data_IF_577609890209
#
_entry.id   IF_577609890209
#
_cell.length_a   1.000
_cell.length_b   1.000
_cell.length_c   1.000
_cell.angle_alpha   90.00
_cell.angle_beta   90.00
_cell.angle_gamma   90.00
#
_symmetry.space_group_name_H-M   'P 1'
#
loop_
_entity.id
_entity.type
_entity.pdbx_description
1 polymer ?
#
# COMPACT_ATOMS: atom_id res chain seq x y z
N UNK A 1 44.62 44.65 -8.54
CA UNK A 1 42.83 44.72 -8.97
C UNK A 1 42.73 42.92 -8.66
N UNK A 2 42.10 42.62 -7.58
CA UNK A 2 41.84 41.08 -7.04
C UNK A 2 40.17 41.26 -7.49
N UNK A 3 40.31 40.16 -8.17
CA UNK A 3 38.89 39.49 -8.87
C UNK A 3 38.78 38.62 -7.63
N UNK A 4 37.85 39.37 -6.41
CA UNK A 4 36.78 37.92 -5.82
C UNK A 4 35.86 37.46 -6.37
N UNK A 5 36.48 36.29 -7.10
CA UNK A 5 34.76 35.12 -7.27
C UNK A 5 33.87 35.07 -5.75
N UNK A 6 32.70 35.92 -5.77
CA UNK A 6 32.02 35.21 -4.71
C UNK A 6 31.25 34.06 -5.21
N UNK A 7 31.67 33.14 -4.25
CA UNK A 7 31.08 31.56 -4.40
C UNK A 7 29.60 31.65 -4.69
N UNK A 8 28.59 31.09 -5.23
CA UNK A 8 27.41 30.71 -5.61
C UNK A 8 27.00 30.56 -3.69
N UNK A 9 25.86 31.80 -3.19
CA UNK A 9 25.68 31.51 -1.55
C UNK A 9 24.74 30.74 -1.66
N UNK A 10 25.12 29.83 -0.38
CA UNK A 10 24.12 28.61 0.34
C UNK A 10 23.08 29.48 0.36
N UNK A 11 22.05 29.57 -0.30
CA UNK A 11 20.66 30.52 0.24
C UNK A 11 19.97 29.52 0.74
N UNK A 12 19.35 29.89 1.89
CA UNK A 12 19.00 28.97 2.48
C UNK A 12 17.97 27.96 1.92
N UNK A 13 17.98 26.63 2.88
CA UNK A 13 17.43 25.60 2.64
C UNK A 13 15.44 25.51 2.72
N UNK A 14 15.84 25.69 0.50
CA UNK A 14 14.33 26.19 0.50
C UNK A 14 13.72 24.71 0.66
N UNK A 15 12.73 24.65 1.33
CA UNK A 15 11.67 23.04 1.49
C UNK A 15 11.05 23.30 0.58
N UNK A 16 10.64 24.12 -0.51
CA UNK A 16 10.00 24.15 -1.37
C UNK A 16 10.55 23.17 -2.18
N UNK A 17 11.88 23.39 -3.08
CA UNK A 17 12.80 22.61 -3.84
C UNK A 17 12.93 21.08 -3.33
N UNK A 18 12.72 20.93 -1.61
CA UNK A 18 13.19 19.17 -1.70
C UNK A 18 11.93 18.60 -1.98
N UNK A 19 10.38 19.62 -1.87
CA UNK A 19 9.29 19.16 -2.26
C UNK A 19 9.04 18.81 -3.60
N UNK A 20 9.57 20.07 -4.43
CA UNK A 20 9.41 19.39 -6.09
C UNK A 20 10.21 18.96 -6.73
N UNK A 21 11.69 18.15 -5.81
CA UNK A 21 12.46 17.11 -6.37
C UNK A 21 11.55 15.74 -6.26
N UNK A 22 11.17 15.80 -4.64
CA UNK A 22 10.62 14.08 -4.24
C UNK A 22 9.38 14.52 -5.50
N UNK A 23 8.30 15.54 -5.77
CA UNK A 23 7.26 15.28 -6.74
C UNK A 23 8.07 15.05 -8.20
N UNK A 24 9.15 14.62 -8.62
CA UNK A 24 9.99 14.91 -10.20
C UNK A 24 10.39 13.07 -9.40
N UNK A 25 10.62 13.07 -8.58
CA UNK A 25 11.12 11.36 -8.77
C UNK A 25 9.91 10.50 -8.52
N UNK A 26 8.94 11.33 -7.87
CA UNK A 26 7.56 10.32 -7.43
C UNK A 26 7.03 10.51 -8.87
N UNK A 27 7.06 11.26 -10.34
CA UNK A 27 6.49 11.18 -11.69
C UNK A 27 7.49 10.01 -12.26
N UNK A 28 8.48 10.37 -11.72
CA UNK A 28 9.62 8.80 -12.77
C UNK A 28 9.57 7.61 -12.24
N UNK A 29 8.92 7.48 -10.95
CA UNK A 29 8.89 5.91 -10.46
C UNK A 29 7.20 5.41 -10.79
N UNK A 30 6.37 5.80 -10.96
CA UNK A 30 4.99 6.33 -11.63
C UNK A 30 5.17 5.41 -13.05
N UNK A 31 6.17 6.41 -14.14
CA UNK A 31 5.91 6.08 -15.30
C UNK A 31 7.19 4.86 -15.60
N UNK A 32 8.45 4.52 -14.40
CA UNK A 32 8.77 3.11 -14.47
C UNK A 32 7.46 2.10 -14.20
N UNK A 33 6.89 2.49 -13.18
CA UNK A 33 6.18 1.53 -12.89
C UNK A 33 5.09 1.21 -14.00
N UNK A 34 3.66 2.13 -14.39
CA UNK A 34 3.24 2.28 -16.19
C UNK A 34 3.78 1.11 -17.12
N UNK A 35 5.61 2.08 -17.50
CA UNK A 35 5.87 1.27 -18.98
C UNK A 35 6.53 -0.23 -18.03
N UNK A 36 6.56 -0.85 -17.21
CA UNK A 36 6.63 -1.87 -16.30
C UNK A 36 5.58 -3.66 -16.63
N UNK A 37 6.42 -4.15 -16.83
CA UNK A 37 5.65 -5.45 -16.79
C UNK A 37 4.63 -5.42 -15.99
N UNK A 38 5.43 -5.48 -14.65
CA UNK A 38 5.17 -5.77 -13.40
C UNK A 38 3.35 -5.32 -12.71
N UNK A 39 3.16 -4.06 -13.86
CA UNK A 39 1.57 -3.45 -13.58
C UNK A 39 0.98 -4.00 -14.04
N UNK A 40 0.98 -4.22 -15.70
CA UNK A 40 0.31 -5.09 -16.23
C UNK A 40 0.08 -6.47 -15.76
N UNK A 41 0.88 -7.60 -15.33
CA UNK A 41 0.58 -8.60 -14.49
C UNK A 41 -0.16 -8.34 -13.83
N UNK A 42 0.15 -7.75 -13.13
CA UNK A 42 -1.07 -7.19 -11.70
C UNK A 42 -2.38 -6.73 -11.90
N UNK A 43 -2.60 -5.86 -13.03
CA UNK A 43 -4.03 -5.78 -13.28
C UNK A 43 -4.36 -6.84 -14.23
N UNK A 44 -3.91 -7.86 -14.79
CA UNK A 44 -4.81 -8.97 -15.99
C UNK A 44 -4.70 -10.04 -14.44
N UNK A 45 -4.11 -10.30 -13.79
CA UNK A 45 -4.80 -10.50 -12.07
C UNK A 45 -5.78 -10.34 -11.76
N UNK A 46 -5.89 -9.05 -11.02
CA UNK A 46 -7.06 -8.62 -10.62
C UNK A 46 -8.24 -8.97 -11.37
N UNK A 47 -8.10 -8.66 -12.81
CA UNK A 47 -8.99 -8.56 -13.44
C UNK A 47 -9.52 -9.99 -14.19
N UNK A 48 -8.42 -10.70 -14.17
CA UNK A 48 -8.86 -12.54 -14.27
C UNK A 48 -9.34 -12.65 -12.67
N UNK A 49 -9.40 -12.43 -11.86
CA UNK A 49 -9.71 -12.96 -10.49
C UNK A 49 -11.09 -12.45 -10.01
N UNK A 50 -11.76 -11.17 -10.52
CA UNK A 50 -13.02 -10.28 -10.82
C UNK A 50 -13.57 -11.20 -11.74
N UNK A 51 -13.19 -11.66 -12.40
CA UNK A 51 -13.85 -12.37 -14.01
C UNK A 51 -14.32 -13.80 -13.03
N UNK A 52 -13.31 -14.33 -13.03
CA UNK A 52 -13.56 -15.57 -11.91
C UNK A 52 -14.33 -15.56 -11.16
N UNK A 53 -14.14 -14.54 -10.27
CA UNK A 53 -15.55 -14.55 -8.83
C UNK A 53 -16.67 -14.46 -9.63
N UNK A 54 -16.93 -13.39 -10.39
CA UNK A 54 -18.15 -12.56 -10.75
C UNK A 54 -19.24 -14.18 -11.59
N UNK A 55 -18.26 -15.20 -12.87
CA UNK A 55 -18.46 -16.08 -13.38
C UNK A 55 -19.10 -17.23 -12.14
N UNK A 56 -18.02 -17.09 -10.88
CA UNK A 56 -18.76 -18.38 -10.17
C UNK A 56 -19.86 -17.94 -9.80
N UNK A 57 -20.05 -16.67 -9.12
CA UNK A 57 -21.46 -16.51 -8.70
C UNK A 57 -23.06 -16.51 -9.54
N UNK A 58 -22.34 -15.68 -11.06
CA UNK A 58 -23.16 -15.96 -11.83
C UNK A 58 -23.77 -17.84 -12.56
N UNK A 59 -22.87 -18.77 -12.66
CA UNK A 59 -22.94 -19.90 -13.41
C UNK A 59 -23.18 -21.17 -12.06
N UNK A 60 -22.97 -20.88 -10.91
CA UNK A 60 -23.00 -21.59 -9.29
C UNK A 60 -23.76 -20.84 -8.36
N UNK A 61 -24.37 -19.52 -8.56
CA UNK A 61 -24.97 -18.85 -7.05
C UNK A 61 -26.22 -18.72 -7.90
N UNK A 62 -26.86 -17.85 -6.92
CA UNK A 62 -27.93 -17.47 -7.46
C UNK A 62 -28.12 -15.78 -8.39
N UNK A 63 -26.94 -15.93 -9.51
CA UNK A 63 -26.77 -14.67 -9.44
C UNK A 63 -26.03 -13.87 -8.82
N UNK A 64 -26.08 -12.38 -9.15
CA UNK A 64 -25.18 -11.45 -8.16
C UNK A 64 -25.59 -10.82 -6.73
N UNK A 65 -26.81 -11.75 -6.62
CA UNK A 65 -27.67 -11.52 -5.27
C UNK A 65 -28.77 -10.27 -5.62
N UNK A 66 -29.53 -10.31 -4.54
CA UNK A 66 -30.68 -9.27 -4.11
C UNK A 66 -30.18 -8.30 -3.20
N UNK A 67 -28.78 -8.96 -2.76
CA UNK A 67 -28.04 -8.02 -1.46
C UNK A 67 -26.82 -6.88 -1.58
N UNK A 68 -26.37 -5.83 -1.81
CA UNK A 68 -25.65 -4.98 -1.87
C UNK A 68 -23.68 -5.15 -1.30
N UNK A 69 -24.54 -5.30 0.29
CA UNK A 69 -23.87 -6.03 1.09
C UNK A 69 -23.20 -6.86 1.05
N UNK A 70 -24.08 -8.08 0.96
CA UNK A 70 -23.42 -9.84 0.90
C UNK A 70 -22.42 -9.50 -0.32
N UNK A 71 -23.01 -9.32 -1.47
CA UNK A 71 -22.32 -8.58 -2.78
C UNK A 71 -20.57 -7.81 -2.69
N UNK A 72 -20.97 -6.85 -1.73
CA UNK A 72 -19.76 -6.16 -1.80
C UNK A 72 -18.76 -6.68 -0.84
N UNK A 73 -19.30 -7.36 0.35
CA UNK A 73 -18.23 -8.67 1.46
C UNK A 73 -17.53 -9.60 0.62
N UNK A 74 -18.04 -10.10 -0.78
CA UNK A 74 -17.83 -11.62 -0.94
C UNK A 74 -16.39 -11.04 -1.41
N UNK A 75 -16.87 -9.84 -2.51
CA UNK A 75 -15.31 -9.01 -3.25
C UNK A 75 -14.29 -8.41 -2.32
N UNK A 76 -14.89 -7.61 -1.67
CA UNK A 76 -14.13 -6.86 -0.64
C UNK A 76 -12.92 -8.05 0.13
N UNK A 77 -12.95 -9.26 0.14
CA UNK A 77 -12.81 -10.01 1.03
C UNK A 77 -11.60 -10.26 0.15
N UNK A 78 -11.52 -10.42 -1.17
CA UNK A 78 -10.48 -10.88 -2.05
C UNK A 78 -9.40 -9.75 -1.87
N UNK A 79 -9.84 -8.20 -2.01
CA UNK A 79 -9.35 -7.34 -2.05
C UNK A 79 -7.81 -7.56 -1.29
N UNK A 80 -8.04 -7.31 0.10
CA UNK A 80 -7.50 -7.42 1.08
C UNK A 80 -6.08 -8.39 0.41
N UNK A 81 -6.27 -9.63 0.01
CA UNK A 81 -4.77 -10.25 -0.62
C UNK A 81 -4.61 -9.62 -1.74
N UNK A 82 -5.33 -8.68 -2.59
CA UNK A 82 -4.63 -7.85 -3.54
C UNK A 82 -3.94 -6.94 -3.14
N UNK A 83 -4.34 -6.62 -2.15
CA UNK A 83 -3.43 -5.62 -1.88
C UNK A 83 -1.99 -5.57 -1.07
N UNK A 84 -1.80 -6.70 -0.45
CA UNK A 84 -1.03 -7.66 0.22
C UNK A 84 -0.27 -7.95 -1.06
N UNK A 85 -0.89 -8.11 -2.32
CA UNK A 85 0.17 -8.44 -3.50
C UNK A 85 0.41 -7.30 -4.27
N UNK A 86 0.10 -6.28 -4.01
CA UNK A 86 0.36 -5.02 -4.79
C UNK A 86 1.55 -4.41 -4.14
N UNK A 87 1.71 -4.41 -2.80
CA UNK A 87 2.79 -3.37 -2.01
C UNK A 87 4.02 -4.79 -2.06
N UNK A 88 3.25 -6.08 -2.03
CA UNK A 88 4.80 -6.84 -2.55
C UNK A 88 5.50 -6.80 -3.80
N UNK A 89 4.89 -5.84 -4.52
CA UNK A 89 5.30 -5.71 -5.82
C UNK A 89 5.64 -4.13 -6.63
N UNK A 90 5.28 -3.07 -5.65
CA UNK A 90 5.95 -1.97 -6.03
C UNK A 90 6.19 -1.43 -4.56
N UNK A 91 5.95 -1.58 -3.20
CA UNK A 91 6.65 -1.06 -2.23
C UNK A 91 7.95 -1.75 -1.76
N UNK A 92 7.41 -3.17 -1.46
CA UNK A 92 8.31 -3.69 -1.26
C UNK A 92 10.04 -3.80 -1.99
N UNK A 93 9.85 -3.00 -3.23
CA UNK A 93 11.15 -3.23 -4.41
C UNK A 93 11.53 -1.71 -4.45
N UNK A 94 10.61 -1.00 -3.97
CA UNK A 94 10.88 0.35 -4.43
C UNK A 94 12.32 0.90 -4.07
N UNK A 95 13.03 0.59 -2.62
CA UNK A 95 14.26 1.53 -1.80
C UNK A 95 15.10 -0.10 -2.77
N UNK A 96 14.98 -1.16 -2.50
CA UNK A 96 15.96 -1.94 -3.00
C UNK A 96 16.59 -2.18 -3.96
N UNK A 97 15.65 -1.94 -5.23
CA UNK A 97 15.88 -1.97 -6.61
C UNK A 97 17.01 -1.03 -7.05
N UNK A 98 17.04 -0.02 -6.51
CA UNK A 98 17.96 0.97 -6.89
C UNK A 98 19.60 0.73 -6.13
N UNK A 99 19.25 -0.51 -5.16
CA UNK A 99 21.04 -0.78 -4.60
C UNK A 99 21.64 -2.11 -5.09
N UNK A 100 20.31 -2.81 -5.60
CA UNK A 100 20.75 -3.97 -6.68
C UNK A 100 20.95 -3.91 -8.18
N UNK A 101 20.42 -2.13 -9.16
CA UNK A 101 20.74 -2.29 -10.40
C UNK A 101 21.64 -1.13 -10.25
N UNK A 102 22.78 -0.88 -9.14
CA UNK A 102 23.79 -0.40 -9.14
C UNK A 102 23.31 1.99 -9.28
N UNK A 103 22.12 2.07 -9.70
CA UNK A 103 21.42 3.17 -10.50
C UNK A 103 21.83 4.01 -8.70
N UNK A 104 21.82 4.09 -7.68
CA UNK A 104 22.50 4.31 -7.03
C UNK A 104 23.00 5.41 -6.56
N UNK A 105 24.54 4.81 -7.14
CA UNK A 105 25.53 5.62 -7.52
C UNK A 105 25.07 6.90 -8.82
N UNK A 106 24.50 6.69 -10.14
CA UNK A 106 23.97 7.45 -10.92
C UNK A 106 23.31 8.92 -9.55
N UNK A 107 22.43 8.21 -9.07
CA UNK A 107 21.57 9.36 -8.04
C UNK A 107 22.22 10.12 -7.33
N UNK A 108 23.38 9.45 -7.02
CA UNK A 108 23.68 10.74 -5.69
C UNK A 108 24.79 11.37 -6.56
N UNK A 109 24.91 11.36 -7.51
CA UNK A 109 25.73 12.18 -8.29
C UNK A 109 25.04 13.68 -8.86
N UNK A 110 24.00 13.66 -8.50
CA UNK A 110 22.96 14.89 -8.30
C UNK A 110 22.69 15.12 -7.04
N UNK A 111 22.83 16.21 -7.07
CA UNK A 111 22.57 16.94 -5.53
C UNK A 111 21.24 17.10 -4.92
N UNK A 112 20.60 15.97 -4.59
CA UNK A 112 19.23 15.41 -4.56
C UNK A 112 19.18 15.07 -2.81
N UNK A 113 18.22 15.24 -1.83
CA UNK A 113 18.35 14.87 -0.79
C UNK A 113 17.63 13.44 -0.86
N UNK A 114 18.73 12.75 -0.14
CA UNK A 114 17.93 10.91 0.56
C UNK A 114 16.65 11.44 0.93
N UNK A 115 15.92 12.42 1.68
CA UNK A 115 14.52 12.99 1.93
C UNK A 115 13.97 12.71 0.68
N UNK A 116 14.07 13.17 -0.16
CA UNK A 116 13.56 13.43 -1.29
C UNK A 116 13.35 12.70 -2.15
N UNK A 117 14.08 11.67 -1.85
CA UNK A 117 14.05 10.15 -3.07
C UNK A 117 13.27 9.29 -2.14
N UNK A 118 13.64 9.23 -1.24
CA UNK A 118 12.52 8.14 -0.51
C UNK A 118 10.80 8.64 -0.28
N UNK A 119 10.53 9.95 -0.41
CA UNK A 119 9.61 10.33 -0.07
C UNK A 119 8.77 10.44 -1.41
N UNK A 120 9.15 10.60 -2.43
CA UNK A 120 8.92 10.09 -3.87
C UNK A 120 8.76 9.02 -3.96
N UNK A 121 9.60 7.62 -3.83
CA UNK A 121 9.27 6.93 -3.94
C UNK A 121 8.42 5.98 -3.02
N UNK A 122 8.31 6.11 -2.19
CA UNK A 122 7.08 5.86 -1.29
C UNK A 122 5.48 6.52 -1.75
N UNK A 123 5.88 7.46 -2.15
CA UNK A 123 4.36 8.40 -2.76
C UNK A 123 3.35 7.64 -3.96
N UNK A 124 4.66 7.63 -5.05
CA UNK A 124 4.87 6.57 -6.53
C UNK A 124 4.05 4.93 -5.57
N UNK A 125 4.63 4.61 -5.05
CA UNK A 125 4.19 2.99 -4.50
C UNK A 125 2.52 3.08 -4.29
N UNK A 126 2.75 4.34 -3.36
CA UNK A 126 1.45 4.46 -2.86
C UNK A 126 0.03 4.98 -3.33
N UNK A 127 0.43 5.72 -5.09
CA UNK A 127 -0.60 6.13 -5.38
C UNK A 127 -1.03 5.23 -6.21
N UNK A 128 -0.25 4.25 -6.82
CA UNK A 128 -0.30 3.40 -7.58
C UNK A 128 -1.00 2.38 -7.06
N UNK A 129 -0.57 1.87 -5.39
CA UNK A 129 -1.98 0.73 -5.27
C UNK A 129 -2.96 1.31 -4.86
N UNK A 130 -2.92 2.47 -4.18
CA UNK A 130 -4.21 3.02 -3.92
C UNK A 130 -5.35 3.40 -5.17
N UNK A 131 -4.28 3.43 -6.05
CA UNK A 131 -5.07 3.64 -7.69
C UNK A 131 -5.67 2.35 -8.08
N UNK A 132 -5.15 0.97 -7.73
CA UNK A 132 -5.63 0.00 -7.72
C UNK A 132 -6.89 -0.10 -6.80
N UNK A 133 -7.16 0.01 -5.52
CA UNK A 133 -7.93 -0.07 -4.53
C UNK A 133 -9.02 0.93 -5.16
N UNK A 134 -9.01 1.81 -5.89
CA UNK A 134 -10.19 2.58 -6.14
C UNK A 134 -10.97 2.05 -7.36
N UNK A 135 -9.61 2.00 -8.51
CA UNK A 135 -10.09 0.81 -9.65
C UNK A 135 -11.22 -0.64 -9.59
N UNK A 136 -10.71 -1.24 -8.48
CA UNK A 136 -11.12 -2.43 -7.75
C UNK A 136 -12.41 -1.91 -6.79
N UNK A 137 -12.67 -1.05 -6.39
CA UNK A 137 -13.92 -0.47 -5.43
C UNK A 137 -15.25 0.25 -6.48
N UNK A 138 -13.93 0.76 -7.57
CA UNK A 138 -15.21 0.94 -8.84
C UNK A 138 -15.97 -0.28 -9.75
N UNK A 139 -15.26 -1.25 -9.84
CA UNK A 139 -15.96 -1.71 -10.40
C UNK A 139 -16.96 -2.81 -9.39
N UNK A 140 -16.93 -3.20 -8.18
CA UNK A 140 -17.22 -3.67 -7.45
C UNK A 140 -18.97 -2.93 -6.52
N UNK A 141 -18.39 -1.69 -6.64
CA UNK A 141 -20.26 -0.56 -7.29
C UNK A 141 -20.52 -0.54 -8.43
N UNK A 142 -19.92 -0.88 -9.34
CA UNK A 142 -20.82 -1.53 -10.34
C UNK A 142 -21.85 -2.34 -10.89
N UNK A 143 -21.08 -3.10 -10.09
CA UNK A 143 -21.30 -4.95 -10.11
C UNK A 143 -22.61 -4.94 -9.10
N UNK A 144 -22.54 -3.69 -8.42
CA UNK A 144 -23.77 -3.41 -7.02
C UNK A 144 -24.48 -3.21 -8.02
N UNK A 145 -24.50 -2.24 -8.98
CA UNK A 145 -25.59 -1.19 -9.58
C UNK A 145 -26.15 -2.54 -10.91
N UNK A 146 -25.52 -3.50 -11.23
CA UNK A 146 -26.18 -4.20 -12.40
C UNK A 146 -27.04 -5.34 -11.69
N UNK A 147 -26.42 -5.58 -10.30
CA UNK A 147 -27.18 -7.06 -9.81
C UNK A 147 -28.38 -6.44 -8.59
N UNK A 148 -27.30 -6.03 -7.49
CA UNK A 148 -28.81 -5.50 -6.50
C UNK A 148 -30.16 -4.21 -7.11
N UNK A 149 -29.13 -3.71 -7.71
CA UNK A 149 -29.66 -2.47 -8.40
C UNK A 149 -29.31 -1.34 -7.35
N UNK A 150 -28.90 -1.39 -5.82
CA UNK A 150 -28.46 -0.26 -5.76
C UNK A 150 -26.99 -0.29 -4.57
N UNK A 151 -26.43 0.74 -4.19
CA UNK A 151 -25.07 0.40 -3.99
C UNK A 151 -25.29 1.04 -2.27
N UNK A 152 -24.54 0.49 -1.06
CA UNK A 152 -24.97 0.99 0.29
C UNK A 152 -24.12 2.05 0.68
N UNK A 153 -24.07 2.70 1.49
CA UNK A 153 -23.11 3.50 1.91
C UNK A 153 -21.87 3.02 2.52
N UNK A 154 -22.45 1.44 3.19
CA UNK A 154 -21.29 1.14 4.03
C UNK A 154 -19.69 1.06 2.92
N UNK A 155 -20.03 0.82 2.00
CA UNK A 155 -18.61 0.83 0.76
C UNK A 155 -18.28 1.83 0.77
N UNK A 156 -17.91 2.97 0.86
CA UNK A 156 -17.18 3.98 1.41
C UNK A 156 -16.53 4.05 2.19
N UNK A 157 -17.25 3.71 3.36
CA UNK A 157 -16.46 3.65 4.48
C UNK A 157 -15.47 2.54 4.39
N UNK A 158 -15.76 1.16 3.99
CA UNK A 158 -14.56 0.12 3.39
C UNK A 158 -13.93 0.74 2.51
N UNK A 159 -13.72 1.51 1.48
CA UNK A 159 -13.31 2.12 0.53
C UNK A 159 -12.25 3.11 1.47
N UNK A 160 -12.42 3.77 2.40
CA UNK A 160 -11.52 4.47 3.57
C UNK A 160 -10.85 3.68 4.10
N UNK A 161 -11.16 2.92 4.80
CA UNK A 161 -10.30 1.85 5.83
C UNK A 161 -9.45 1.52 5.01
N UNK A 162 -10.00 0.83 3.38
CA UNK A 162 -8.85 -0.17 2.58
C UNK A 162 -7.59 0.72 2.12
N UNK A 163 -8.09 2.37 2.24
CA UNK A 163 -6.69 3.22 1.35
C UNK A 163 -6.07 3.10 2.93
N UNK A 164 -6.27 3.31 4.10
CA UNK A 164 -5.92 3.48 5.13
C UNK A 164 -5.05 1.93 5.34
N UNK A 165 -5.50 1.00 5.46
CA UNK A 165 -4.40 -0.48 5.22
C UNK A 165 -3.41 -0.30 4.03
N UNK A 166 -4.00 -0.09 3.06
CA UNK A 166 -2.94 0.31 1.88
C UNK A 166 -1.27 0.85 2.20
N UNK A 167 -1.77 2.09 3.30
CA UNK A 167 -0.96 3.13 3.58
C UNK A 167 0.00 2.10 4.86
N UNK A 168 -0.62 1.63 6.04
CA UNK A 168 -0.07 0.79 7.12
C UNK A 168 0.90 0.02 6.32
N UNK A 169 0.26 -1.07 5.27
CA UNK A 169 1.23 -2.00 5.05
C UNK A 169 2.25 -1.59 3.92
N UNK A 170 2.11 -0.68 3.19
CA UNK A 170 3.02 0.35 2.10
C UNK A 170 4.04 0.76 3.12
N UNK A 171 3.96 1.10 4.58
CA UNK A 171 5.14 1.27 5.15
C UNK A 171 5.97 0.63 5.73
N UNK A 172 5.42 -1.41 6.15
CA UNK A 172 5.72 -2.17 6.17
C UNK A 172 6.43 -2.68 5.32
N UNK A 173 6.45 -2.48 4.01
CA UNK A 173 7.02 -3.02 2.62
C UNK A 173 7.97 -1.98 2.48
N UNK A 174 7.82 -0.71 2.95
CA UNK A 174 9.37 -0.46 2.60
C UNK A 174 10.28 -0.17 3.67
N UNK A 175 9.93 -0.41 5.34
CA UNK A 175 10.88 -0.76 6.00
C UNK A 175 11.30 -1.64 5.99
N UNK A 176 11.02 -3.07 5.25
CA UNK A 176 11.58 -4.29 5.05
C UNK A 176 12.26 -3.90 3.53
N UNK A 177 12.33 -3.43 2.69
CA UNK A 177 12.67 -2.86 1.27
C UNK A 177 13.97 -2.10 2.02
N UNK A 178 14.03 -1.20 2.90
CA UNK A 178 15.07 -0.77 3.33
C UNK A 178 16.70 -1.37 3.89
N UNK A 179 16.29 -2.76 4.58
CA UNK A 179 17.12 -3.39 5.27
C UNK A 179 17.28 -4.34 3.95
N UNK A 180 16.75 -4.95 3.14
CA UNK A 180 17.13 -5.64 2.03
C UNK A 180 17.77 -5.36 0.89
N UNK A 181 18.93 -6.26 0.43
CA UNK A 181 19.65 -6.49 -0.70
C UNK A 181 19.71 -6.84 -1.94
N UNK A 182 18.40 -7.35 -2.15
CA UNK A 182 17.62 -8.26 -3.71
C UNK A 182 16.46 -7.65 -3.15
N UNK A 183 15.93 -7.26 -4.53
CA UNK A 183 14.40 -7.53 -4.66
C UNK A 183 13.94 -8.66 -4.62
N UNK A 184 14.04 -9.55 -4.62
CA UNK A 184 13.00 -11.00 -4.38
C UNK A 184 12.92 -11.28 -3.13
N UNK A 185 14.58 -11.32 -2.66
CA UNK A 185 13.89 -11.28 -1.21
C UNK A 185 13.00 -10.13 -0.43
N UNK A 186 13.16 -8.98 -0.57
CA UNK A 186 12.17 -8.04 -0.17
C UNK A 186 10.79 -8.42 -0.10
N UNK A 187 10.61 -8.55 -1.44
CA UNK A 187 9.10 -8.82 -2.02
C UNK A 187 8.56 -10.42 -1.30
N UNK A 188 9.34 -11.48 -0.85
CA UNK A 188 9.21 -12.79 -0.21
C UNK A 188 8.72 -12.39 1.10
N UNK A 189 10.03 -11.66 2.20
CA UNK A 189 9.79 -11.25 2.95
C UNK A 189 8.51 -10.58 3.59
N UNK A 190 8.08 -9.52 2.69
CA UNK A 190 7.20 -8.42 2.82
C UNK A 190 6.20 -9.53 2.29
N UNK A 191 6.08 -10.21 1.95
CA UNK A 191 4.75 -11.34 1.46
C UNK A 191 4.80 -11.99 2.91
N UNK A 192 5.37 -12.66 3.11
CA UNK A 192 5.42 -13.44 4.58
C UNK A 192 5.18 -13.09 5.51
N UNK A 193 5.69 -11.54 5.88
CA UNK A 193 5.56 -10.60 7.05
C UNK A 193 4.41 -10.28 6.88
N UNK A 194 3.02 -9.97 6.18
CA UNK A 194 2.11 -9.20 5.92
C UNK A 194 1.05 -10.37 6.41
N UNK A 195 1.08 -11.41 5.16
CA UNK A 195 0.27 -12.21 4.99
C UNK A 195 -0.07 -13.30 6.18
N UNK A 196 1.65 -13.58 6.74
CA UNK A 196 1.13 -15.39 8.26
C UNK A 196 2.25 -14.43 9.25
N UNK A 197 3.29 -13.67 9.47
CA UNK A 197 3.82 -13.35 10.68
C UNK A 197 2.98 -12.47 11.51
N UNK A 198 2.49 -11.35 10.58
CA UNK A 198 1.43 -10.53 11.80
C UNK A 198 0.13 -11.58 12.36
N UNK A 199 -0.44 -12.08 11.55
CA UNK A 199 -1.17 -13.18 11.92
C UNK A 199 -1.25 -13.95 12.86
N UNK A 200 -0.11 -15.07 12.85
CA UNK A 200 0.99 -15.75 13.76
C UNK A 200 1.04 -14.99 14.78
N UNK A 201 1.52 -13.57 14.66
CA UNK A 201 1.68 -12.72 16.16
C UNK A 201 0.16 -12.32 17.12
N UNK A 202 -0.63 -12.31 15.85
CA UNK A 202 -2.11 -11.66 16.45
C UNK A 202 -2.31 -13.54 17.32
N UNK A 203 -2.56 -14.27 16.66
CA UNK A 203 -2.78 -15.56 17.31
C UNK A 203 -2.55 -15.95 18.30
N UNK A 204 -1.46 -15.14 18.77
CA UNK A 204 -0.22 -16.04 20.36
C UNK A 204 -0.18 -14.47 20.75
N UNK A 205 -0.97 -13.35 20.64
CA UNK A 205 -1.27 -12.62 21.28
C UNK A 205 -2.44 -12.84 21.92
N UNK A 206 -3.70 -13.37 21.29
CA UNK A 206 -4.98 -13.55 21.94
C UNK A 206 -4.97 -14.73 22.75
N UNK A 207 -4.17 -16.21 22.18
CA UNK A 207 -4.29 -17.33 23.13
C UNK A 207 -3.31 -16.68 24.14
N UNK A 208 -2.50 -16.14 24.34
CA UNK A 208 -0.94 -16.49 25.49
C UNK A 208 -1.24 -15.62 26.71
N UNK A 209 -1.52 -14.21 25.83
CA UNK A 209 -1.90 -12.84 26.72
C UNK A 209 -3.78 -12.96 27.31
N UNK A 210 -4.59 -13.81 26.70
CA UNK A 210 -5.99 -13.91 26.86
C UNK A 210 -6.46 -12.57 26.58
N UNK A 211 -6.14 -12.00 25.40
CA UNK A 211 -6.55 -10.18 24.77
C UNK A 211 -8.10 -10.89 23.72
N UNK A 212 -9.12 -10.26 24.02
CA UNK A 212 -9.84 -11.06 23.18
C UNK A 212 -9.98 -9.71 21.70
N UNK A 213 -9.69 -8.65 22.50
CA UNK A 213 -9.54 -7.35 21.09
C UNK A 213 -8.77 -6.94 21.20
N UNK A 214 -7.50 -7.28 20.30
CA UNK A 214 -5.86 -7.30 19.98
C UNK A 214 -6.04 -6.02 18.97
N UNK A 215 -7.11 -4.58 19.33
CA UNK A 215 -7.21 -3.71 18.38
C UNK A 215 -6.25 -2.71 17.99
N UNK A 216 -4.53 -2.83 18.65
CA UNK A 216 -3.70 -2.27 17.68
C UNK A 216 -2.58 -2.76 17.12
N UNK A 217 -2.90 -4.35 17.00
CA UNK A 217 -2.40 -5.02 15.29
C UNK A 217 -3.12 -4.36 14.05
N UNK A 218 -2.40 -4.67 12.93
CA UNK A 218 -2.71 -3.53 11.88
C UNK A 218 -4.04 -5.06 10.84
N UNK A 219 -3.43 -6.36 11.16
CA UNK A 219 -4.26 -7.57 11.05
C UNK A 219 -5.74 -7.60 11.24
N UNK A 220 -5.97 -7.12 12.45
CA UNK A 220 -7.16 -6.98 13.17
C UNK A 220 -7.59 -6.10 13.07
N UNK A 221 -7.39 -4.41 12.75
CA UNK A 221 -7.99 -3.46 12.39
C UNK A 221 -8.50 -3.49 11.32
N UNK A 222 -7.53 -4.38 10.23
CA UNK A 222 -8.03 -4.62 8.59
C UNK A 222 -9.58 -5.09 8.72
N UNK A 223 -9.76 -6.43 9.35
CA UNK A 223 -11.06 -7.05 9.54
C UNK A 223 -12.27 -6.02 9.42
N UNK A 224 -12.23 -4.51 10.32
CA UNK A 224 -13.33 -3.40 10.21
C UNK A 224 -13.60 -3.37 8.75
N UNK A 225 -12.61 -3.70 7.51
CA UNK A 225 -13.25 -3.23 6.08
C UNK A 225 -14.09 -4.05 5.92
N UNK A 226 -14.23 -5.56 6.52
CA UNK A 226 -15.08 -6.63 5.86
C UNK A 226 -16.51 -6.02 7.06
N UNK A 227 -16.23 -5.52 8.48
CA UNK A 227 -17.11 -5.79 9.33
C UNK A 227 -18.43 -4.88 9.16
N UNK A 228 -17.47 -3.55 8.27
CA UNK A 228 -18.31 -2.13 7.89
C UNK A 228 -19.22 -3.03 7.10
N UNK A 229 -19.17 -3.95 6.54
CA UNK A 229 -20.09 -4.80 5.12
C UNK A 229 -21.64 -5.13 5.88
N UNK A 230 -20.70 -6.38 7.30
CA UNK A 230 -21.78 -6.99 7.51
C UNK A 230 -22.33 -6.26 8.81
N UNK A 231 -23.58 -6.36 9.22
CA UNK A 231 -24.89 -6.07 9.78
C UNK A 231 -24.95 -6.58 11.24
N UNK A 232 -24.06 -7.97 10.98
CA UNK A 232 -24.51 -8.83 12.39
C UNK A 232 -22.76 -8.32 13.29
N UNK A 233 -21.53 -7.41 12.76
CA UNK A 233 -20.80 -7.38 13.32
C UNK A 233 -20.79 -6.09 13.65
N UNK A 234 -19.65 -5.66 14.90
CA UNK A 234 -19.49 -4.23 15.13
C UNK A 234 -18.56 -3.86 14.66
N UNK A 235 -18.21 -2.60 13.79
CA UNK A 235 -17.06 -2.54 13.55
C UNK A 235 -16.64 -1.20 13.92
N UNK A 236 -15.51 -0.71 14.27
CA UNK A 236 -14.70 0.95 15.01
C UNK A 236 -14.19 1.16 13.68
N UNK A 237 -14.95 1.86 13.01
CA UNK A 237 -13.81 2.30 11.70
C UNK A 237 -12.99 3.66 11.89
N UNK A 238 -13.32 4.08 12.91
CA UNK A 238 -12.11 5.49 13.10
C UNK A 238 -10.96 4.75 13.44
N UNK A 239 -11.38 3.98 14.72
CA UNK A 239 -10.18 3.22 15.97
C UNK A 239 -9.59 2.39 14.74
N UNK A 240 -10.23 1.59 13.82
CA UNK A 240 -9.40 0.66 12.57
C UNK A 240 -8.39 2.17 11.50
N UNK A 241 -9.02 2.74 11.33
CA UNK A 241 -7.99 3.85 10.53
C UNK A 241 -6.55 4.41 11.36
N UNK A 242 -7.54 5.02 12.52
CA UNK A 242 -6.13 5.40 13.13
C UNK A 242 -5.01 4.51 13.42
N UNK A 243 -5.37 3.09 13.89
CA UNK A 243 -4.04 2.10 14.27
C UNK A 243 -3.33 2.36 12.24
N UNK A 244 -4.11 1.42 11.68
CA UNK A 244 -3.50 1.75 10.07
C UNK A 244 -2.35 3.01 9.95
N UNK A 245 -2.57 4.02 9.98
CA UNK A 245 -2.27 5.36 9.75
C UNK A 245 -0.61 5.45 10.58
N UNK A 246 -1.17 4.78 11.88
CA UNK A 246 -0.34 4.34 13.07
C UNK A 246 0.97 3.92 12.45
N UNK A 247 0.47 2.80 12.21
CA UNK A 247 1.52 1.22 11.62
C UNK A 247 2.21 2.10 10.48
N UNK A 248 1.19 2.87 9.64
CA UNK A 248 1.94 3.16 8.43
C UNK A 248 2.97 4.18 8.03
N UNK A 249 3.03 5.32 9.37
CA UNK A 249 3.46 6.20 9.54
C UNK A 249 5.44 6.30 10.80
N UNK A 250 4.70 5.14 11.70
CA UNK A 250 5.86 4.42 12.42
C UNK A 250 6.72 3.88 11.45
N UNK A 251 6.34 2.83 10.79
CA UNK A 251 7.21 1.91 9.80
C UNK A 251 7.69 2.59 8.65
N UNK A 252 7.01 3.79 7.93
CA UNK A 252 7.58 4.81 6.70
C UNK A 252 8.77 5.52 7.77
N UNK A 253 8.44 6.05 9.18
CA UNK A 253 9.71 6.80 9.96
C UNK A 253 11.23 5.99 10.18
N UNK A 254 11.01 4.57 10.26
CA UNK A 254 11.34 3.76 11.05
C UNK A 254 12.94 3.55 9.59
N UNK A 255 11.73 3.19 8.41
CA UNK A 255 12.44 2.92 7.10
C UNK A 255 13.28 4.07 6.38
N UNK A 256 12.93 5.15 6.83
CA UNK A 256 13.87 6.38 6.46
C UNK A 256 14.74 6.44 7.03
N UNK A 257 14.72 6.18 8.57
CA UNK A 257 16.33 6.05 9.30
C UNK A 257 17.02 5.39 9.21
N UNK A 258 16.55 3.90 8.66
CA UNK A 258 17.70 2.89 8.17
C UNK A 258 17.67 3.23 6.79
N UNK A 259 17.09 3.55 5.84
CA UNK A 259 17.69 4.02 4.45
C UNK A 259 18.68 5.39 4.71
N UNK A 260 18.34 6.41 5.29
CA UNK A 260 19.57 7.56 6.03
C UNK A 260 20.66 7.03 6.50
N UNK A 261 20.89 6.01 7.08
CA UNK A 261 21.98 5.54 8.04
C UNK A 261 23.16 4.39 6.60
N UNK A 262 22.49 3.74 5.44
CA UNK A 262 22.68 2.42 4.92
C UNK A 262 23.91 3.84 3.90
N UNK A 263 24.85 3.40 4.42
CA UNK A 263 26.28 3.94 3.68
C UNK A 263 26.03 2.69 2.02
N UNK A 264 26.70 3.18 0.76
CA UNK A 264 26.87 2.88 -0.32
C UNK A 264 28.40 2.41 -1.10
#
# INVERSE_FOLDING_TARGET
>A
MAYGTKGPGMTGYDVLDDFRQAFIVMKNEITKYARGKKLIIFAALTALILAVVTAALTIWGDGLGDNSNNLSYLYIMIMSLLVLVAITLFASTALVSEFEERTALILFTKPIRKWSIFLGKFLASLIVTVGFVLIYYAVVITLCLIGPGYVDGAIFVSLGLSVCYTFGCAGIGFLISSVMKKSSTSSILTFFTLALLLNMVLSVIMIAAHIEDPWFVLTYAANDILYVLDPMQTAHAARAATVMIVWGIASALVSYFLFRKRDF
#
